data_IF_880239748907
#
_entry.id   IF_880239748907
#
_cell.length_a   1.000
_cell.length_b   1.000
_cell.length_c   1.000
_cell.angle_alpha   90.00
_cell.angle_beta   90.00
_cell.angle_gamma   90.00
#
_symmetry.space_group_name_H-M   'P 1'
#
loop_
_entity.id
_entity.type
_entity.pdbx_description
1 polymer ?
#
# COMPACT_ATOMS: atom_id res chain seq x y z
N UNK A 1 31.06 33.37 -18.96
CA UNK A 1 29.64 32.86 -18.34
C UNK A 1 29.94 31.87 -18.00
N UNK A 2 29.89 31.44 -16.76
CA UNK A 2 29.94 29.96 -15.98
C UNK A 2 29.38 29.10 -16.58
N UNK A 3 29.73 27.70 -16.78
CA UNK A 3 29.40 26.72 -16.91
C UNK A 3 28.46 25.81 -15.95
N UNK A 4 28.95 26.62 -14.65
CA UNK A 4 28.33 26.30 -13.01
C UNK A 4 26.88 26.26 -13.22
N UNK A 5 26.00 27.12 -13.99
CA UNK A 5 24.77 27.73 -13.92
C UNK A 5 24.05 26.13 -14.40
N UNK A 6 24.58 26.21 -15.97
CA UNK A 6 23.71 24.89 -16.39
C UNK A 6 24.00 23.30 -16.23
N UNK A 7 25.10 23.10 -15.17
CA UNK A 7 24.77 21.94 -14.64
C UNK A 7 23.91 22.14 -13.32
N UNK A 8 23.49 22.39 -12.60
CA UNK A 8 22.51 23.45 -11.85
C UNK A 8 21.03 22.57 -12.28
N UNK A 9 21.17 23.20 -13.89
CA UNK A 9 19.53 22.96 -14.22
C UNK A 9 19.45 21.77 -14.71
N UNK A 10 20.23 20.84 -14.92
CA UNK A 10 20.30 18.89 -15.70
C UNK A 10 20.48 18.45 -14.13
N UNK A 11 20.37 18.87 -12.93
CA UNK A 11 20.55 18.16 -11.96
C UNK A 11 19.36 18.27 -11.37
N UNK A 12 18.45 18.98 -11.78
CA UNK A 12 17.31 19.57 -10.79
C UNK A 12 16.05 18.67 -11.55
N UNK A 13 16.45 17.77 -12.66
CA UNK A 13 15.13 17.19 -13.64
C UNK A 13 16.16 16.04 -13.87
N UNK A 14 16.66 15.19 -12.50
CA UNK A 14 16.58 13.69 -11.98
C UNK A 14 15.18 14.31 -11.09
N UNK A 15 14.03 14.72 -11.26
CA UNK A 15 12.86 13.95 -10.13
C UNK A 15 12.98 12.59 -10.61
N UNK A 16 13.40 12.16 -9.65
CA UNK A 16 12.98 10.86 -9.15
C UNK A 16 11.84 10.97 -9.29
N UNK A 17 11.56 9.74 -10.28
CA UNK A 17 10.17 9.42 -10.84
C UNK A 17 9.05 8.64 -9.63
N UNK A 18 8.14 9.82 -9.07
CA UNK A 18 7.38 9.47 -8.21
C UNK A 18 6.42 8.82 -8.84
N UNK A 19 7.09 7.83 -8.99
CA UNK A 19 6.15 6.32 -9.81
C UNK A 19 6.70 5.22 -9.37
N UNK A 20 5.61 4.80 -9.05
CA UNK A 20 5.54 3.46 -7.83
C UNK A 20 6.32 2.49 -8.81
N UNK A 21 8.02 1.50 -8.93
CA UNK A 21 8.87 1.23 -9.72
C UNK A 21 8.11 -0.53 -10.08
N UNK A 22 7.15 -0.53 -8.99
CA UNK A 22 7.08 -2.12 -9.53
C UNK A 22 5.16 -1.69 -10.13
N UNK A 23 4.70 -0.53 -10.46
CA UNK A 23 3.55 -0.07 -10.99
C UNK A 23 3.41 -1.11 -12.17
N UNK A 24 4.07 -0.94 -13.25
CA UNK A 24 4.17 -1.73 -14.52
C UNK A 24 4.00 -3.65 -14.30
N UNK A 25 4.00 -3.84 -12.60
CA UNK A 25 4.11 -5.60 -12.78
C UNK A 25 2.68 -6.09 -11.63
N UNK A 26 1.74 -4.77 -12.00
CA UNK A 26 0.58 -4.58 -11.41
C UNK A 26 -0.70 -4.78 -12.07
N UNK A 27 -0.25 -6.08 -13.40
CA UNK A 27 -1.28 -6.34 -14.06
C UNK A 27 -2.39 -5.88 -14.07
N UNK A 28 -3.53 -6.36 -12.81
CA UNK A 28 -4.72 -6.39 -13.31
C UNK A 28 -5.30 -4.89 -12.91
N UNK A 29 -4.86 -3.89 -12.80
CA UNK A 29 -4.52 -2.55 -12.83
C UNK A 29 -4.09 -2.62 -14.34
N UNK A 30 -2.86 -2.36 -14.85
CA UNK A 30 -2.12 -1.75 -16.22
C UNK A 30 -1.49 -2.92 -16.72
N UNK A 31 -2.09 -3.76 -17.83
CA UNK A 31 -1.40 -4.45 -18.37
C UNK A 31 -0.26 -4.08 -19.08
N UNK A 32 0.82 -4.81 -19.69
CA UNK A 32 1.95 -4.25 -20.73
C UNK A 32 0.89 -4.10 -22.04
N UNK A 33 1.73 -3.42 -22.90
CA UNK A 33 1.33 -2.82 -24.05
C UNK A 33 1.12 -4.21 -24.70
N UNK A 34 -0.37 -3.90 -25.85
CA UNK A 34 -0.16 -5.71 -26.55
C UNK A 34 -1.02 -7.09 -25.81
N UNK A 35 -1.67 -6.63 -24.52
CA UNK A 35 -2.47 -7.31 -23.73
C UNK A 35 -4.12 -7.17 -24.19
N UNK A 36 -4.90 -8.03 -24.59
CA UNK A 36 -6.56 -7.83 -24.36
C UNK A 36 -6.90 -8.85 -23.14
N UNK A 37 -6.27 -8.90 -22.48
CA UNK A 37 -6.69 -9.29 -20.91
C UNK A 37 -7.29 -8.30 -20.39
N UNK A 38 -8.73 -8.61 -19.50
CA UNK A 38 -9.26 -7.66 -18.67
C UNK A 38 -8.56 -7.29 -17.42
N UNK A 39 -8.67 -6.06 -16.82
CA UNK A 39 -8.07 -4.90 -16.04
C UNK A 39 -9.11 -4.97 -14.85
N UNK A 40 -9.16 -4.60 -14.10
CA UNK A 40 -10.27 -3.71 -13.05
C UNK A 40 -10.49 -2.28 -13.74
N UNK A 41 -10.26 -2.20 -14.58
CA UNK A 41 -10.09 -0.69 -15.62
C UNK A 41 -10.77 0.45 -14.52
N UNK A 42 -9.81 0.38 -13.37
CA UNK A 42 -9.23 1.33 -11.51
C UNK A 42 -8.66 2.83 -12.51
N UNK A 43 -8.31 2.24 -13.97
CA UNK A 43 -7.46 3.91 -14.18
C UNK A 43 -8.60 4.93 -14.44
N UNK A 44 -9.65 4.42 -15.08
CA UNK A 44 -10.65 5.65 -15.45
C UNK A 44 -11.51 5.98 -14.52
N UNK A 45 -11.51 5.04 -13.26
CA UNK A 45 -12.07 5.64 -12.02
C UNK A 45 -11.29 6.92 -11.38
N UNK A 46 -10.01 6.84 -11.84
CA UNK A 46 -8.64 7.48 -10.90
C UNK A 46 -9.13 8.39 -11.80
N UNK A 47 -9.27 9.15 -13.26
CA UNK A 47 -9.49 9.70 -13.78
C UNK A 47 -10.19 10.79 -14.05
N UNK A 48 -11.31 10.19 -13.12
CA UNK A 48 -12.66 10.85 -12.36
C UNK A 48 -12.70 11.79 -10.92
N UNK A 49 -11.03 11.30 -10.48
CA UNK A 49 -11.09 11.79 -9.40
C UNK A 49 -11.46 10.41 -8.12
N UNK A 50 -11.73 9.71 -8.29
CA UNK A 50 -12.32 8.24 -7.56
C UNK A 50 -11.03 7.93 -6.96
N UNK A 51 -10.13 8.35 -5.59
CA UNK A 51 -8.88 7.54 -4.91
C UNK A 51 -8.80 6.49 -3.98
N UNK A 52 -10.14 6.76 -3.05
CA UNK A 52 -10.85 6.71 -2.12
C UNK A 52 -10.24 7.46 -0.90
N UNK A 53 -9.98 8.43 -1.25
CA UNK A 53 -9.87 9.78 -0.44
C UNK A 53 -10.55 10.07 0.30
N UNK A 54 -10.80 9.97 1.96
CA UNK A 54 -12.10 10.35 3.22
C UNK A 54 -12.47 9.07 3.69
N UNK A 55 -12.45 7.45 2.59
CA UNK A 55 -12.85 6.27 3.13
C UNK A 55 -12.02 6.10 4.25
N UNK A 56 -12.54 5.07 4.69
CA UNK A 56 -12.31 4.10 5.84
C UNK A 56 -11.98 2.85 5.31
N UNK A 57 -11.02 2.10 5.86
CA UNK A 57 -11.24 0.42 5.33
C UNK A 57 -10.64 -0.37 6.54
N UNK A 58 -11.23 -1.02 6.92
CA UNK A 58 -10.58 -2.21 8.01
C UNK A 58 -10.38 -3.50 7.42
N UNK A 59 -9.18 -3.76 7.28
CA UNK A 59 -8.04 -4.90 7.68
C UNK A 59 -8.43 -5.79 8.50
N UNK A 60 -9.55 -7.01 8.56
CA UNK A 60 -9.43 -7.96 9.64
C UNK A 60 -8.84 -9.40 8.84
N UNK A 61 -7.49 -9.81 9.71
CA UNK A 61 -6.28 -10.20 9.26
C UNK A 61 -5.41 -10.91 10.19
N UNK A 62 -4.50 -11.34 10.21
CA UNK A 62 -2.90 -11.35 11.07
C UNK A 62 -1.99 -10.36 11.46
N UNK A 63 -3.14 -9.09 11.48
CA UNK A 63 -2.59 -8.00 12.00
C UNK A 63 -1.96 -7.20 10.59
N UNK A 64 -1.75 -5.83 10.71
CA UNK A 64 -0.86 -5.08 9.50
C UNK A 64 -0.22 -4.11 10.29
N UNK A 65 1.00 -4.48 9.91
CA UNK A 65 2.33 -3.15 10.08
C UNK A 65 1.77 -2.04 9.35
N UNK A 66 1.16 -1.12 10.81
CA UNK A 66 1.02 0.59 10.07
C UNK A 66 2.27 1.36 9.82
N UNK A 67 3.77 0.87 10.40
CA UNK A 67 5.29 1.15 10.55
C UNK A 67 5.31 1.50 8.78
N UNK A 68 5.07 0.26 7.90
CA UNK A 68 5.66 -0.11 6.91
C UNK A 68 5.44 0.85 5.88
N UNK A 69 6.61 1.52 5.00
CA UNK A 69 6.55 2.47 4.63
C UNK A 69 5.84 3.08 3.22
N UNK A 70 5.01 1.95 2.80
CA UNK A 70 4.23 1.77 1.49
C UNK A 70 2.61 1.99 2.25
N UNK A 71 2.34 1.95 3.69
CA UNK A 71 1.24 2.09 4.61
C UNK A 71 1.20 3.18 5.73
N UNK A 72 2.01 3.40 5.69
CA UNK A 72 2.51 4.40 7.39
C UNK A 72 1.40 5.25 6.93
N UNK A 73 1.65 6.15 5.59
CA UNK A 73 0.51 7.16 5.57
C UNK A 73 -0.70 7.28 5.65
N UNK A 74 -1.59 6.46 4.94
CA UNK A 74 -2.70 5.64 5.08
C UNK A 74 -2.93 4.99 6.36
N UNK A 75 -1.95 4.23 7.05
CA UNK A 75 -2.70 3.59 8.69
C UNK A 75 -3.06 4.90 9.31
N UNK A 76 -4.21 4.19 10.13
CA UNK A 76 -4.95 5.07 11.55
C UNK A 76 -4.58 4.09 12.77
N UNK A 77 -3.58 4.15 13.70
CA UNK A 77 -3.33 3.71 14.74
C UNK A 77 -4.90 3.66 15.65
N UNK A 78 -5.39 4.87 15.85
CA UNK A 78 -6.48 4.90 17.27
C UNK A 78 -7.72 3.85 16.46
N UNK A 79 -7.53 3.37 15.06
CA UNK A 79 -8.44 2.39 14.39
C UNK A 79 -8.37 1.09 15.04
N UNK A 80 -7.06 1.06 14.86
CA UNK A 80 -6.24 -0.48 14.76
C UNK A 80 -6.17 -1.09 16.20
N UNK A 81 -6.44 -2.38 16.15
CA UNK A 81 -6.80 -3.47 17.89
C UNK A 81 -6.19 -4.40 17.28
N UNK A 82 -5.22 -5.20 18.24
CA UNK A 82 -4.71 -6.59 18.12
C UNK A 82 -5.93 -7.58 19.27
N UNK A 83 -6.67 -7.92 18.68
CA UNK A 83 -7.66 -9.03 19.57
C UNK A 83 -7.08 -10.18 20.09
N UNK A 84 -5.80 -10.80 19.43
CA UNK A 84 -5.10 -11.68 20.44
C UNK A 84 -3.98 -11.06 21.08
N UNK A 85 -3.72 -10.36 21.18
CA UNK A 85 -3.36 -9.58 22.74
C UNK A 85 -3.85 -8.53 23.84
N UNK A 86 -5.59 -8.10 23.03
CA UNK A 86 -6.31 -7.70 23.68
C UNK A 86 -5.63 -5.92 23.84
N UNK A 87 -4.81 -5.73 22.91
CA UNK A 87 -4.48 -4.36 22.79
C UNK A 87 -4.73 -3.33 21.41
N UNK A 88 -4.42 -1.99 21.75
CA UNK A 88 -4.24 -1.35 20.70
C UNK A 88 -2.83 -1.73 19.72
N UNK A 89 -3.05 -1.61 18.71
CA UNK A 89 -1.62 -1.60 17.66
C UNK A 89 -0.74 -0.44 18.06
N UNK A 90 0.33 -1.01 18.19
CA UNK A 90 1.64 -0.03 18.32
C UNK A 90 2.93 0.40 17.25
N UNK A 91 3.81 0.72 17.02
CA UNK A 91 4.58 0.84 16.37
C UNK A 91 5.25 -0.45 16.26
N UNK A 92 5.74 -0.84 15.38
CA UNK A 92 6.39 -2.38 15.49
C UNK A 92 6.12 -3.42 16.03
N UNK A 93 4.52 -3.60 16.19
CA UNK A 93 3.44 -4.68 16.62
C UNK A 93 3.91 -5.46 15.50
N UNK A 94 4.78 -6.68 15.85
CA UNK A 94 4.84 -8.11 14.89
C UNK A 94 3.65 -8.36 14.37
N UNK A 95 3.62 -8.61 13.00
CA UNK A 95 2.17 -8.95 12.24
C UNK A 95 2.89 -10.30 11.43
N UNK A 96 1.95 -11.25 10.85
CA UNK A 96 2.66 -12.20 10.27
C UNK A 96 2.68 -12.04 8.90
N UNK A 97 1.59 -11.16 8.22
CA UNK A 97 2.15 -10.56 6.97
C UNK A 97 1.14 -10.41 6.01
N UNK A 98 0.26 -11.60 6.10
CA UNK A 98 -1.14 -11.80 5.06
C UNK A 98 -1.64 -10.68 5.34
N UNK A 99 -2.05 -9.93 5.98
CA UNK A 99 -2.83 -8.50 6.19
C UNK A 99 -1.82 -7.29 5.67
N UNK A 100 -0.62 -7.23 5.59
CA UNK A 100 0.38 -6.73 4.67
C UNK A 100 -0.12 -6.35 3.18
N UNK A 101 -0.16 -7.62 3.31
CA UNK A 101 -0.38 -7.27 1.51
C UNK A 101 -2.04 -7.35 0.76
N UNK A 102 -2.51 -7.84 1.68
CA UNK A 102 -4.22 -7.00 1.72
C UNK A 102 -4.30 -5.50 1.60
N UNK A 103 -3.67 -4.68 2.70
CA UNK A 103 -4.03 -3.73 3.26
C UNK A 103 -3.09 -3.14 1.89
N UNK A 104 -1.82 -3.49 1.04
CA UNK A 104 -1.10 -2.84 0.10
C UNK A 104 -1.76 -2.65 -1.00
N UNK A 105 -2.22 -4.04 -1.51
CA UNK A 105 -3.37 -3.75 -2.52
C UNK A 105 -4.58 -2.78 -2.48
N UNK A 106 -5.42 -2.79 -1.05
CA UNK A 106 -6.31 -1.36 -1.17
C UNK A 106 -5.43 -0.26 -0.60
N UNK A 107 -4.75 -0.20 -0.42
CA UNK A 107 -4.31 1.43 0.10
C UNK A 107 -2.76 1.94 -0.10
N UNK A 108 -2.24 0.95 -0.38
CA UNK A 108 -0.49 1.14 -1.00
C UNK A 108 -0.41 2.49 -1.57
N UNK A 109 0.22 3.22 -0.70
CA UNK A 109 0.33 4.75 -0.93
C UNK A 109 1.35 5.07 -2.68
N UNK A 110 0.38 5.99 -3.33
CA UNK A 110 0.84 5.91 -4.72
C UNK A 110 2.06 7.15 -4.95
N UNK A 111 2.94 6.97 -5.73
CA UNK A 111 3.75 8.12 -6.00
C UNK A 111 4.72 8.33 -5.42
N UNK A 112 5.17 7.60 -4.05
CA UNK A 112 5.92 7.18 -3.62
C UNK A 112 7.59 6.72 -3.69
N UNK A 113 7.77 6.40 -4.83
CA UNK A 113 8.55 5.41 -5.11
C UNK A 113 8.85 4.33 -4.79
N UNK A 114 8.15 3.70 -3.77
CA UNK A 114 8.40 2.14 -3.46
C UNK A 114 7.43 1.25 -4.40
N UNK A 115 7.93 0.31 -4.11
CA UNK A 115 6.69 -0.71 -4.75
C UNK A 115 5.56 -0.48 -5.34
N UNK A 116 4.29 -0.33 -5.27
CA UNK A 116 3.49 -0.15 -6.33
C UNK A 116 2.81 0.77 -5.60
N UNK A 117 1.03 0.91 -6.22
CA UNK A 117 0.05 1.46 -5.42
C UNK A 117 -1.19 0.36 -5.27
N UNK A 118 -2.03 1.02 -4.28
CA UNK A 118 -3.38 0.38 -4.01
C UNK A 118 -4.28 0.84 -4.90
N UNK A 119 -5.56 -0.02 -4.82
CA UNK A 119 -6.84 0.80 -5.87
C UNK A 119 -7.22 1.88 -5.26
N UNK A 120 -6.98 1.82 -3.74
CA UNK A 120 -7.78 3.47 -3.12
C UNK A 120 -6.53 3.60 -2.52
N UNK A 121 -5.41 4.08 -2.89
CA UNK A 121 -3.94 4.47 -2.44
C UNK A 121 -4.22 6.07 -1.48
N UNK A 122 -5.65 6.50 -1.98
CA UNK A 122 -5.66 7.84 -0.93
C UNK A 122 -7.09 7.34 0.57
N UNK A 123 -7.13 6.18 0.38
CA UNK A 123 -8.01 5.46 1.64
C UNK A 123 -7.37 5.69 2.91
N UNK A 124 -7.79 5.29 3.87
CA UNK A 124 -6.74 4.86 4.86
C UNK A 124 -7.70 3.57 5.85
N UNK A 125 -6.79 3.56 6.36
CA UNK A 125 -6.90 1.33 6.42
C UNK A 125 -6.90 1.41 8.31
N UNK A 126 -7.55 0.69 8.49
CA UNK A 126 -7.43 0.12 10.04
C UNK A 126 -6.94 -1.39 9.93
N UNK A 127 -5.56 -1.36 10.83
CA UNK A 127 -5.37 -2.89 10.75
C UNK A 127 -6.02 -3.69 12.37
N UNK A 128 -6.59 -4.98 11.91
CA UNK A 128 -7.43 -5.65 13.20
C UNK A 128 -6.96 -6.92 13.23
N UNK A 129 -5.86 -7.56 14.28
CA UNK A 129 -5.51 -9.16 14.17
C UNK A 129 -6.05 -9.88 14.89
N UNK A 130 -7.00 -10.32 14.47
CA UNK A 130 -7.76 -11.51 14.93
C UNK A 130 -7.00 -13.18 14.91
N UNK A 131 -6.38 -12.96 13.63
CA UNK A 131 -5.51 -14.43 13.56
C UNK A 131 -4.25 -14.93 14.26
N UNK A 132 -3.28 -13.54 14.68
CA UNK A 132 -2.47 -13.61 14.95
C UNK A 132 -1.34 -14.20 14.05
N UNK A 133 0.46 -14.30 14.78
CA UNK A 133 0.78 -14.77 14.19
C UNK A 133 0.75 -16.52 14.22
N UNK A 134 -0.89 -17.04 14.45
CA UNK A 134 -1.10 -18.16 14.27
C UNK A 134 -1.51 -18.84 12.59
N UNK A 135 -0.41 -18.84 11.90
CA UNK A 135 -1.10 -19.67 10.82
C UNK A 135 -1.58 -20.97 10.74
N UNK A 136 -2.33 -20.77 9.65
CA UNK A 136 -3.11 -22.38 9.46
C UNK A 136 -2.03 -23.49 9.48
N UNK A 137 -1.06 -23.90 10.12
CA UNK A 137 -0.02 -25.01 10.79
C UNK A 137 -0.73 -25.29 12.03
N UNK A 138 -1.20 -24.28 12.87
CA UNK A 138 -1.81 -24.66 14.70
C UNK A 138 -3.41 -25.28 14.28
N UNK A 139 -4.01 -25.25 13.82
CA UNK A 139 -5.47 -26.04 13.45
C UNK A 139 -5.70 -27.21 12.47
N UNK A 140 -4.70 -27.83 12.11
CA UNK A 140 -4.66 -29.08 11.58
C UNK A 140 -3.63 -29.79 12.94
N UNK A 141 -3.73 -30.29 13.36
CA UNK A 141 -3.71 -31.96 14.41
C UNK A 141 -4.35 -32.25 14.84
N UNK A 142 -4.75 -33.37 13.45
CA UNK A 142 -5.52 -34.38 13.55
C UNK A 142 -4.77 -35.67 13.80
#
# INVERSE_FOLDING_TARGET
>A
MVEWFMHQKLKKYQLLSRTDPRFQEQWYIKRPAGSSEPTYNITSTWDKGCTGKGIMVAVVDDGVDGSHPELRKNYKWTLSYDYVANEHMKYGTPVSGHGNKCAGIIAGVANNGLCGRGLAYEANIAGNDLFGMLTCSSLYKL
#
